data_IF_501853490345
#
_entry.id   IF_501853490345
#
_cell.length_a   1.000
_cell.length_b   1.000
_cell.length_c   1.000
_cell.angle_alpha   90.00
_cell.angle_beta   90.00
_cell.angle_gamma   90.00
#
_symmetry.space_group_name_H-M   'P 1'
#
loop_
_entity.id
_entity.type
_entity.pdbx_description
1 polymer ?
#
# COMPACT_ATOMS: atom_id res chain seq x y z
N UNK A 1 -13.80 23.91 21.84
CA UNK A 1 -14.45 22.99 21.08
C UNK A 1 -13.81 23.33 18.87
N UNK A 2 -13.84 24.28 18.81
CA UNK A 2 -13.60 24.78 17.57
C UNK A 2 -11.97 24.68 17.37
N UNK A 3 -11.03 24.63 18.14
CA UNK A 3 -9.30 24.46 18.09
C UNK A 3 -9.00 23.26 17.87
N UNK A 4 -9.45 22.30 18.86
CA UNK A 4 -9.11 20.77 18.65
C UNK A 4 -9.95 20.24 17.33
N UNK A 5 -11.17 20.68 16.60
CA UNK A 5 -11.89 20.16 15.25
C UNK A 5 -10.37 20.81 14.41
N UNK A 6 -10.16 21.90 14.01
CA UNK A 6 -9.32 22.10 13.57
C UNK A 6 -7.43 21.61 13.47
N UNK A 7 -7.67 21.33 14.61
CA UNK A 7 -6.07 20.72 14.85
C UNK A 7 -6.34 19.20 14.16
N UNK A 8 -7.59 18.35 14.41
CA UNK A 8 -8.15 17.26 13.83
C UNK A 8 -7.98 17.31 12.07
N UNK A 9 -8.28 18.17 11.93
CA UNK A 9 -8.83 18.17 10.30
C UNK A 9 -7.56 18.53 9.71
N UNK A 10 -6.52 19.43 10.17
CA UNK A 10 -4.91 19.82 9.60
C UNK A 10 -3.84 18.02 9.71
N UNK A 11 -4.03 17.56 11.12
CA UNK A 11 -3.34 16.37 11.20
C UNK A 11 -4.03 15.40 10.41
N UNK A 12 -5.09 15.53 9.88
CA UNK A 12 -5.63 14.24 9.01
C UNK A 12 -4.96 14.63 7.05
N UNK A 13 -4.68 15.92 7.17
CA UNK A 13 -4.62 16.47 5.88
C UNK A 13 -2.89 16.51 5.84
N UNK A 14 -2.35 16.63 6.44
CA UNK A 14 -1.08 16.02 6.37
C UNK A 14 -0.36 14.41 6.25
N UNK A 15 -1.18 13.87 7.42
CA UNK A 15 -0.96 12.40 6.87
C UNK A 15 -1.40 11.98 5.63
N UNK A 16 -2.81 12.26 5.06
CA UNK A 16 -3.20 11.60 3.68
C UNK A 16 -2.24 12.56 2.61
N UNK A 17 -1.59 13.43 2.53
CA UNK A 17 -0.72 13.99 1.88
C UNK A 17 0.46 13.39 1.58
N UNK A 18 0.90 13.12 3.04
CA UNK A 18 2.01 12.47 3.26
C UNK A 18 2.27 10.45 2.60
N UNK A 19 0.93 10.58 2.61
CA UNK A 19 0.22 8.89 2.20
C UNK A 19 0.06 8.49 0.63
N UNK A 20 -0.41 9.55 0.40
CA UNK A 20 -0.51 9.82 -1.01
C UNK A 20 0.29 8.77 -2.44
N UNK A 21 1.18 8.67 -1.77
CA UNK A 21 2.55 8.06 -2.90
C UNK A 21 2.22 7.00 -2.50
N UNK A 22 1.39 6.27 -1.07
CA UNK A 22 2.20 4.99 -0.44
C UNK A 22 1.18 3.59 -0.86
N UNK A 23 1.75 2.67 -1.15
CA UNK A 23 0.55 1.10 -1.92
C UNK A 23 1.40 0.54 -0.21
N UNK A 24 0.19 -0.45 0.23
CA UNK A 24 0.00 -1.19 0.89
C UNK A 24 -0.28 -2.37 0.17
N UNK A 25 0.66 -3.75 0.54
CA UNK A 25 0.51 -4.50 -0.35
C UNK A 25 0.59 -5.94 1.18
N UNK A 26 -1.21 -6.57 1.07
CA UNK A 26 -1.30 -7.75 2.03
C UNK A 26 -0.92 -9.12 1.38
N UNK A 27 -0.37 -10.40 2.41
CA UNK A 27 -0.94 -11.39 1.91
C UNK A 27 0.66 -12.28 1.05
N UNK A 28 1.66 -10.89 1.54
CA UNK A 28 2.89 -11.34 0.88
C UNK A 28 3.77 -12.83 2.01
N UNK A 29 4.05 -13.57 2.06
CA UNK A 29 4.66 -14.55 2.85
C UNK A 29 6.06 -14.30 3.03
N UNK A 30 6.64 -13.74 4.72
CA UNK A 30 7.87 -14.22 4.57
C UNK A 30 8.64 -15.76 3.84
N UNK A 31 9.74 -14.79 3.17
CA UNK A 31 10.48 -16.16 2.81
C UNK A 31 12.16 -16.06 3.64
N UNK A 32 12.55 -17.03 4.10
CA UNK A 32 13.87 -16.90 4.56
C UNK A 32 15.29 -16.61 3.78
N UNK A 33 16.03 -15.65 4.36
CA UNK A 33 16.58 -14.64 3.30
C UNK A 33 16.27 -13.52 2.27
N UNK A 34 14.93 -13.56 2.05
CA UNK A 34 14.36 -12.30 1.67
C UNK A 34 14.63 -10.74 2.30
N UNK A 35 15.73 -10.04 1.84
CA UNK A 35 16.23 -9.01 2.36
C UNK A 35 15.94 -7.82 2.06
N UNK A 36 15.61 -8.09 0.18
CA UNK A 36 15.17 -7.07 -0.50
C UNK A 36 13.55 -6.68 -1.20
N UNK A 37 12.97 -5.81 0.05
CA UNK A 37 11.20 -5.41 -0.37
C UNK A 37 11.21 -5.16 -1.51
N UNK A 38 12.13 -4.52 -1.63
CA UNK A 38 12.62 -3.30 -3.20
C UNK A 38 11.89 -4.35 -4.46
N UNK A 39 12.87 -5.10 -4.54
CA UNK A 39 13.02 -6.17 -5.70
C UNK A 39 11.41 -6.97 -5.63
N UNK A 40 10.76 -7.34 -4.19
CA UNK A 40 9.73 -8.30 -4.49
C UNK A 40 8.44 -7.32 -5.03
N UNK A 41 8.42 -5.94 -4.50
CA UNK A 41 7.23 -5.03 -4.91
C UNK A 41 6.94 -4.77 -6.40
N UNK A 42 9.01 -5.02 -7.04
CA UNK A 42 8.92 -4.27 -8.51
C UNK A 42 8.07 -5.79 -9.33
N UNK A 43 8.60 -6.98 -8.96
CA UNK A 43 8.42 -8.32 -9.51
C UNK A 43 6.32 -8.02 -9.39
N UNK A 44 5.92 -8.02 -8.12
CA UNK A 44 4.50 -7.52 -7.79
C UNK A 44 3.61 -6.69 -8.58
N UNK A 45 4.40 -5.78 -8.85
CA UNK A 45 3.83 -4.10 -9.69
C UNK A 45 4.02 -4.77 -11.05
N UNK A 46 5.00 -5.62 -11.32
CA UNK A 46 4.91 -5.54 -13.20
C UNK A 46 4.30 -6.34 -13.48
N UNK A 47 3.67 -7.51 -12.47
CA UNK A 47 2.78 -8.52 -12.94
C UNK A 47 1.55 -8.08 -13.43
N UNK A 48 1.10 -7.12 -12.80
CA UNK A 48 -0.43 -6.08 -13.29
C UNK A 48 -0.08 -5.65 -14.39
N UNK A 49 1.27 -4.77 -14.94
CA UNK A 49 0.98 -4.08 -15.80
C UNK A 49 1.53 -3.71 -17.25
N UNK A 50 1.14 -3.41 -18.29
CA UNK A 50 1.59 -3.90 -19.56
C UNK A 50 3.42 -3.32 -19.47
N UNK A 51 4.11 -3.72 -20.58
CA UNK A 51 5.67 -3.68 -21.00
C UNK A 51 5.63 -2.11 -20.98
N UNK A 52 4.78 -1.64 -21.00
CA UNK A 52 4.93 0.10 -21.47
C UNK A 52 5.58 0.39 -20.07
N UNK A 53 5.31 0.10 -19.05
CA UNK A 53 5.70 0.58 -17.56
C UNK A 53 7.30 0.53 -17.35
N UNK A 54 8.21 1.75 -16.76
CA UNK A 54 9.46 2.09 -16.78
C UNK A 54 10.37 0.22 -15.91
N UNK A 55 11.25 0.34 -17.04
CA UNK A 55 12.31 -0.84 -16.50
C UNK A 55 12.65 -1.19 -15.11
N UNK A 56 12.36 -0.46 -14.05
CA UNK A 56 12.53 -0.56 -12.28
C UNK A 56 11.69 0.88 -12.03
N UNK A 57 10.54 0.70 -10.74
CA UNK A 57 10.06 1.52 -10.05
C UNK A 57 11.42 2.12 -9.29
N UNK A 58 10.87 3.45 -8.89
CA UNK A 58 11.42 4.06 -8.05
C UNK A 58 10.83 4.20 -6.72
N UNK A 59 11.58 3.83 -5.55
CA UNK A 59 10.26 4.05 -4.27
C UNK A 59 11.80 4.71 -3.24
N UNK A 60 10.88 5.58 -2.71
CA UNK A 60 11.52 6.79 -1.72
C UNK A 60 11.67 5.44 -0.25
N UNK A 61 10.85 4.80 0.46
CA UNK A 61 10.78 3.80 1.20
C UNK A 61 9.80 2.73 0.20
N UNK A 62 10.34 1.63 1.05
CA UNK A 62 10.15 0.06 1.01
C UNK A 62 10.51 -0.82 1.85
N UNK A 63 9.12 -1.36 3.27
CA UNK A 63 9.42 -1.75 4.31
C UNK A 63 8.24 -3.03 4.62
N UNK A 64 8.60 -3.67 5.45
CA UNK A 64 7.27 -4.50 6.05
C UNK A 64 6.76 -3.72 7.09
N UNK A 65 5.41 -3.17 7.26
CA UNK A 65 4.40 -2.57 7.74
C UNK A 65 5.17 -3.54 9.70
N UNK A 66 4.77 -2.48 10.31
CA UNK A 66 4.34 -2.93 11.15
C UNK A 66 3.02 -4.38 11.93
N UNK A 67 3.47 -5.67 12.27
CA UNK A 67 2.24 -5.80 12.79
C UNK A 67 0.78 -5.71 13.22
N UNK A 68 0.43 -5.81 12.34
CA UNK A 68 -0.89 -5.79 12.64
C UNK A 68 -1.86 -6.16 13.91
N UNK A 69 -2.30 -6.40 14.32
CA UNK A 69 -3.60 -6.78 16.07
C UNK A 69 -4.30 -7.91 15.06
N UNK A 70 -4.03 -8.43 13.88
CA UNK A 70 -5.30 -9.08 13.14
C UNK A 70 -5.25 -10.51 13.16
N UNK A 71 -3.60 -10.73 14.02
CA UNK A 71 -3.26 -12.45 14.73
C UNK A 71 -1.24 -12.64 14.07
N UNK A 72 -0.98 -13.03 15.40
CA UNK A 72 0.51 -13.75 14.67
C UNK A 72 0.78 -14.35 13.73
N UNK A 73 -0.18 -14.92 12.98
CA UNK A 73 0.47 -16.29 12.04
C UNK A 73 -0.01 -15.29 11.01
N UNK A 74 -0.72 -14.21 10.90
CA UNK A 74 -0.56 -13.41 9.28
C UNK A 74 0.29 -12.65 9.12
N UNK A 75 0.75 -12.72 7.66
CA UNK A 75 2.30 -12.32 6.91
C UNK A 75 1.66 -10.83 7.42
N UNK A 76 3.12 -9.50 7.63
CA UNK A 76 2.99 -8.33 7.98
C UNK A 76 3.06 -7.93 6.51
N UNK A 77 2.06 -6.71 6.20
CA UNK A 77 1.97 -5.42 5.25
C UNK A 77 3.14 -5.58 4.63
N UNK A 78 3.40 -5.16 3.71
CA UNK A 78 4.60 -4.63 3.13
C UNK A 78 3.69 -2.87 2.63
N UNK A 79 4.96 -2.01 2.66
CA UNK A 79 4.37 -0.57 2.64
C UNK A 79 5.90 -0.45 1.94
N UNK A 80 5.25 0.42 0.74
CA UNK A 80 6.09 1.47 -0.40
C UNK A 80 5.74 3.07 -0.49
N UNK A 81 6.44 3.81 -0.41
CA UNK A 81 5.94 5.28 -0.94
C UNK A 81 6.45 5.15 -2.70
N UNK A 82 6.10 5.55 -3.40
CA UNK A 82 6.39 5.51 -4.81
C UNK A 82 6.84 7.06 -5.01
N UNK A 83 8.00 7.09 -5.79
CA UNK A 83 8.54 8.30 -5.88
C UNK A 83 7.64 9.22 -7.05
N UNK A 84 7.02 8.59 -8.25
CA UNK A 84 5.56 9.19 -8.49
C UNK A 84 4.27 8.89 -8.56
N UNK A 85 3.14 9.90 -8.29
CA UNK A 85 1.80 9.66 -8.03
C UNK A 85 1.38 8.89 -9.37
N UNK A 86 1.70 9.60 -10.20
CA UNK A 86 1.06 8.67 -11.58
C UNK A 86 1.48 7.20 -11.89
N UNK A 87 2.57 6.85 -11.59
CA UNK A 87 2.81 5.18 -11.19
C UNK A 87 1.81 4.66 -10.13
N UNK A 88 2.38 5.45 -9.26
CA UNK A 88 1.33 4.78 -8.23
C UNK A 88 -0.20 4.48 -8.39
N UNK A 89 -0.60 5.53 -8.97
CA UNK A 89 -2.27 5.53 -9.46
C UNK A 89 -2.39 4.51 -10.75
N UNK A 90 -1.44 4.63 -11.73
CA UNK A 90 -1.45 3.54 -12.79
C UNK A 90 -1.27 1.89 -12.24
N UNK A 91 -0.60 1.97 -10.87
CA UNK A 91 -0.46 0.77 -10.33
C UNK A 91 -1.95 0.41 -9.57
N UNK A 92 -2.57 0.91 -9.14
CA UNK A 92 -3.80 1.06 -7.83
C UNK A 92 -5.05 0.84 -9.44
N UNK A 93 -5.08 1.59 -10.22
CA UNK A 93 -5.65 1.01 -11.14
C UNK A 93 -6.11 -0.18 -12.11
N UNK A 94 -5.42 -0.65 -12.24
CA UNK A 94 -4.82 -2.78 -12.52
C UNK A 94 -4.97 -2.84 -11.36
N UNK A 95 -4.66 -2.71 -10.56
CA UNK A 95 -4.83 -3.22 -9.39
C UNK A 95 -6.73 -3.17 -8.98
N UNK A 96 -7.23 -2.85 -9.34
CA UNK A 96 -9.21 -2.97 -9.33
C UNK A 96 -9.80 -3.70 -10.16
N UNK A 97 -9.14 -3.74 -11.26
CA UNK A 97 -9.40 -4.77 -12.73
C UNK A 97 -8.99 -5.95 -12.13
N UNK A 98 -8.27 -6.36 -11.67
CA UNK A 98 -7.23 -7.74 -10.71
C UNK A 98 -7.10 -7.30 -9.52
N UNK A 99 -8.14 -7.62 -8.73
CA UNK A 99 -7.95 -7.38 -7.18
C UNK A 99 -7.32 -8.28 -6.48
N UNK A 100 -6.85 -9.29 -7.41
CA UNK A 100 -6.10 -10.37 -6.25
C UNK A 100 -4.93 -10.66 -7.77
N UNK A 101 -3.71 -10.85 -6.74
CA UNK A 101 -2.65 -11.41 -7.48
C UNK A 101 -2.24 -12.54 -6.96
N UNK A 102 -1.41 -13.37 -7.59
CA UNK A 102 -0.62 -14.78 -6.98
C UNK A 102 0.81 -14.23 -6.72
N UNK A 103 1.21 -14.74 -5.68
CA UNK A 103 2.36 -14.98 -5.64
C UNK A 103 3.12 -15.85 -4.64
N UNK A 104 4.24 -16.66 -5.26
CA UNK A 104 4.68 -18.02 -4.24
C UNK A 104 3.76 -18.81 -4.08
N UNK A 105 2.30 -19.09 -4.62
CA UNK A 105 1.53 -19.76 -4.12
C UNK A 105 0.49 -18.76 -3.23
N UNK A 106 0.47 -17.61 -2.45
CA UNK A 106 -0.40 -16.81 -1.68
C UNK A 106 -1.26 -15.88 -2.61
N UNK A 107 -2.27 -15.39 -2.14
CA UNK A 107 -3.21 -14.34 -2.63
C UNK A 107 -2.73 -13.15 -2.03
N UNK A 108 -2.03 -12.27 -2.89
CA UNK A 108 -2.00 -11.02 -2.21
C UNK A 108 -2.91 -9.92 -3.09
N UNK A 109 -3.37 -8.94 -2.59
CA UNK A 109 -3.84 -7.67 -2.91
C UNK A 109 -3.19 -6.22 -2.50
N UNK A 110 -3.24 -5.27 -3.33
CA UNK A 110 -3.20 -4.10 -3.26
C UNK A 110 -4.17 -3.00 -2.71
N UNK A 111 -3.72 -2.11 -1.11
CA UNK A 111 -4.37 -1.27 -1.27
C UNK A 111 -4.02 0.32 -1.01
N UNK A 112 -4.63 1.13 -1.29
CA UNK A 112 -4.26 2.92 -0.41
C UNK A 112 -3.67 2.73 0.72
N UNK A 113 -2.69 2.90 0.95
CA UNK A 113 -2.45 3.40 2.53
C UNK A 113 -3.09 4.90 2.81
N UNK A 114 -3.83 4.65 3.42
CA UNK A 114 -5.21 5.84 4.62
C UNK A 114 -4.57 5.45 6.03
N UNK A 115 -4.73 6.99 6.30
CA UNK A 115 -5.03 7.52 7.93
C UNK A 115 -6.09 6.66 8.40
N UNK A 116 -5.88 6.63 10.11
CA UNK A 116 -7.26 5.77 10.92
C UNK A 116 -8.06 6.34 10.37
N UNK A 117 -8.46 7.74 10.09
CA UNK A 117 -9.37 8.41 10.47
C UNK A 117 -10.34 8.37 9.20
N UNK A 118 -9.95 8.78 8.22
CA UNK A 118 -9.76 8.12 6.51
C UNK A 118 -10.68 6.54 6.33
N UNK A 119 -9.53 5.68 7.36
CA UNK A 119 -10.26 4.50 6.98
C UNK A 119 -11.51 4.57 8.01
N UNK A 120 -11.94 4.81 9.19
CA UNK A 120 -13.31 4.87 10.27
C UNK A 120 -13.90 5.16 9.21
N UNK A 121 -13.99 6.61 8.30
CA UNK A 121 -15.12 7.35 7.84
C UNK A 121 -15.32 6.33 6.52
N UNK A 122 -14.72 5.73 5.51
CA UNK A 122 -15.11 4.61 4.38
C UNK A 122 -15.76 3.80 5.10
N UNK A 123 -15.38 3.14 5.97
CA UNK A 123 -15.65 1.54 6.58
C UNK A 123 -17.17 2.03 7.55
N UNK A 124 -17.40 3.79 8.13
CA UNK A 124 -19.12 4.33 7.98
C UNK A 124 -19.76 4.80 6.59
N UNK A 125 -19.27 4.37 5.48
CA UNK A 125 -19.92 5.09 4.09
C UNK A 125 -20.17 3.63 3.39
N UNK A 126 -19.68 2.37 4.39
CA UNK A 126 -20.47 1.40 3.69
C UNK A 126 -22.02 1.23 3.64
N UNK A 127 -22.89 0.94 2.35
CA UNK A 127 -23.85 0.70 2.40
C UNK A 127 -24.50 -0.82 3.55
#
# INVERSE_FOLDING_TARGET
EGMLLAMRCQLEDVDNRGQKCNIRVRGVPKVDGEENVGETLSGLFRAPLPTTVPAQFKFERAHRGARSNLGENLPRDLICCMHSFLIKEAIMRRARDRPTSEYRGAQVSLYNDLSPLMLEARLAIKP
#
